data_IF_353939996313
#
_entry.id   IF_353939996313
#
_cell.length_a   1.000
_cell.length_b   1.000
_cell.length_c   1.000
_cell.angle_alpha   90.00
_cell.angle_beta   90.00
_cell.angle_gamma   90.00
#
_symmetry.space_group_name_H-M   'P 1'
#
loop_
_entity.id
_entity.type
_entity.pdbx_description
1 polymer ?
#
# COMPACT_ATOMS: atom_id res chain seq x y z
N UNK A 1 -19.49 27.70 29.32
CA UNK A 1 -20.69 26.76 27.78
C UNK A 1 -19.56 26.04 26.65
N UNK A 2 -19.12 25.04 26.86
CA UNK A 2 -17.96 24.68 25.98
C UNK A 2 -18.65 24.65 24.63
N UNK A 3 -17.84 24.89 23.60
CA UNK A 3 -18.35 24.94 22.10
C UNK A 3 -18.19 23.63 21.92
N UNK A 4 -19.04 22.59 21.26
CA UNK A 4 -19.52 21.70 20.50
C UNK A 4 -18.67 21.49 19.49
N UNK A 5 -17.69 20.82 18.76
CA UNK A 5 -17.11 20.63 17.52
C UNK A 5 -17.59 21.10 16.89
N UNK A 6 -17.59 21.08 15.51
CA UNK A 6 -18.14 21.62 14.36
C UNK A 6 -17.76 20.18 13.46
N UNK A 7 -18.86 19.44 13.51
CA UNK A 7 -18.96 18.43 12.71
C UNK A 7 -18.86 18.99 11.37
N UNK A 8 -17.84 18.82 10.20
CA UNK A 8 -17.64 19.41 8.68
C UNK A 8 -19.19 17.90 8.01
N UNK A 9 -19.58 18.86 7.06
CA UNK A 9 -20.48 18.18 6.27
C UNK A 9 -20.40 16.98 5.52
N UNK A 10 -20.74 16.16 5.69
CA UNK A 10 -20.22 15.05 4.26
C UNK A 10 -20.87 15.90 2.91
N UNK A 11 -20.43 14.96 2.06
CA UNK A 11 -20.49 15.68 0.80
C UNK A 11 -20.79 14.17 -0.11
N UNK A 12 -22.06 14.54 -0.46
CA UNK A 12 -23.17 13.09 -1.49
C UNK A 12 -23.00 13.95 -2.93
N UNK A 13 -22.43 12.75 -3.53
CA UNK A 13 -22.20 12.72 -5.35
C UNK A 13 -23.60 12.15 -6.13
N UNK A 14 -24.02 12.96 -6.86
CA UNK A 14 -24.75 12.37 -7.63
C UNK A 14 -24.73 11.66 -8.89
N UNK A 15 -25.47 10.89 -9.50
CA UNK A 15 -24.99 9.87 -10.61
C UNK A 15 -25.36 10.76 -11.85
N UNK A 16 -25.42 12.34 -12.18
CA UNK A 16 -25.77 13.26 -12.95
C UNK A 16 -24.77 13.75 -13.47
N UNK A 17 -23.74 13.71 -12.34
CA UNK A 17 -22.01 14.10 -13.28
C UNK A 17 -21.50 15.42 -12.99
N UNK A 18 -22.30 15.97 -11.67
CA UNK A 18 -21.84 17.54 -11.28
C UNK A 18 -22.17 17.59 -9.82
N UNK A 19 -23.14 17.90 -9.48
CA UNK A 19 -24.01 18.21 -8.32
C UNK A 19 -23.71 17.00 -6.94
N UNK A 20 -23.81 18.52 -6.48
CA UNK A 20 -22.83 17.63 -5.17
C UNK A 20 -24.02 17.95 -3.39
N UNK A 21 -24.60 17.28 -2.75
CA UNK A 21 -25.67 17.84 -1.83
C UNK A 21 -24.28 17.58 -0.62
N UNK A 22 -24.50 18.55 0.56
CA UNK A 22 -23.35 19.24 1.56
C UNK A 22 -24.60 19.00 2.51
N UNK A 23 -24.69 17.52 3.86
CA UNK A 23 -25.11 17.77 4.72
C UNK A 23 -24.45 16.06 5.50
N UNK A 24 -24.99 16.13 6.90
CA UNK A 24 -24.74 15.15 7.72
C UNK A 24 -26.11 13.70 6.66
N UNK A 25 -25.24 13.01 6.50
CA UNK A 25 -25.70 11.27 6.15
C UNK A 25 -26.77 11.05 7.86
N UNK A 26 -27.48 10.51 7.77
CA UNK A 26 -28.66 9.87 8.87
C UNK A 26 -28.70 8.64 8.53
N UNK A 27 -29.42 8.44 7.45
CA UNK A 27 -29.40 6.86 7.36
C UNK A 27 -29.03 6.78 5.47
N UNK A 28 -29.10 5.56 5.14
CA UNK A 28 -29.26 4.75 4.01
C UNK A 28 -30.43 3.33 4.58
N UNK A 29 -31.17 3.61 4.12
CA UNK A 29 -32.60 2.13 4.26
C UNK A 29 -32.54 1.37 3.09
N UNK A 30 -32.49 -0.01 3.41
CA UNK A 30 -32.79 -0.89 2.77
C UNK A 30 -33.90 -0.80 1.57
N UNK A 31 -34.78 0.26 1.66
CA UNK A 31 -35.82 0.68 0.66
C UNK A 31 -35.29 1.56 -0.47
N UNK A 32 -33.34 1.69 -0.06
CA UNK A 32 -32.79 2.32 -1.32
C UNK A 32 -32.73 3.80 -1.26
N UNK A 33 -33.53 4.34 0.23
CA UNK A 33 -33.55 5.71 0.36
C UNK A 33 -32.76 6.33 1.35
N UNK A 34 -32.09 7.51 0.79
CA UNK A 34 -30.80 8.14 1.38
C UNK A 34 -31.98 9.56 2.30
N UNK A 35 -31.22 9.36 3.60
CA UNK A 35 -31.67 10.61 4.77
C UNK A 35 -30.72 11.98 5.06
N UNK A 36 -30.51 13.34 4.42
CA UNK A 36 -29.62 13.83 4.62
C UNK A 36 -30.08 14.98 5.25
N UNK A 37 -29.20 15.47 6.40
CA UNK A 37 -29.59 16.60 7.37
C UNK A 37 -28.87 17.79 6.40
N UNK A 38 -29.05 18.77 5.80
CA UNK A 38 -28.55 19.68 4.96
C UNK A 38 -29.36 21.23 5.14
N UNK A 39 -28.31 22.02 4.99
CA UNK A 39 -28.92 23.17 5.45
C UNK A 39 -29.58 24.09 4.59
N UNK A 40 -30.50 23.16 3.02
CA UNK A 40 -30.74 23.07 2.05
C UNK A 40 -32.08 23.27 2.29
N UNK A 41 -32.70 22.08 3.49
CA UNK A 41 -33.84 22.17 3.78
C UNK A 41 -33.97 22.14 5.19
N UNK A 42 -35.33 22.51 6.05
CA UNK A 42 -35.65 22.04 7.28
C UNK A 42 -35.65 21.16 8.18
N UNK A 43 -36.15 20.17 7.03
CA UNK A 43 -36.07 18.88 7.56
C UNK A 43 -35.00 17.59 6.94
N UNK A 44 -35.06 16.47 7.21
CA UNK A 44 -34.33 15.22 6.08
C UNK A 44 -34.65 15.78 4.99
N UNK A 45 -33.57 15.66 4.22
CA UNK A 45 -33.66 15.41 2.53
C UNK A 45 -34.21 14.42 1.83
N UNK A 46 -34.26 13.60 1.84
CA UNK A 46 -34.91 12.22 1.34
C UNK A 46 -34.65 12.14 -0.14
N UNK A 47 -33.44 11.28 -0.42
CA UNK A 47 -32.92 10.94 -1.87
C UNK A 47 -33.26 10.13 -2.09
N UNK A 48 -33.51 9.21 -3.51
CA UNK A 48 -33.66 8.01 -4.07
C UNK A 48 -32.24 7.53 -4.02
N UNK A 49 -31.85 6.60 -3.12
CA UNK A 49 -30.11 6.42 -3.05
C UNK A 49 -29.81 5.61 -4.46
N UNK A 50 -30.50 5.28 -5.45
CA UNK A 50 -29.89 4.57 -6.64
C UNK A 50 -29.26 6.37 -7.62
N UNK A 51 -30.09 7.08 -7.17
CA UNK A 51 -29.45 8.59 -7.33
C UNK A 51 -28.23 9.27 -6.98
N UNK A 52 -27.82 8.55 -5.91
CA UNK A 52 -26.47 8.78 -5.34
C UNK A 52 -25.03 7.69 -5.96
N UNK A 53 -24.51 8.08 -6.06
CA UNK A 53 -23.13 7.24 -6.39
C UNK A 53 -22.18 7.52 -4.97
N UNK A 54 -22.17 8.08 -4.46
CA UNK A 54 -20.92 8.15 -3.31
C UNK A 54 -21.32 9.12 -2.60
N UNK A 55 -21.25 8.97 -1.11
CA UNK A 55 -21.08 9.98 0.33
C UNK A 55 -19.84 9.97 0.69
N UNK A 56 -19.21 10.70 0.62
CA UNK A 56 -17.61 10.88 1.21
C UNK A 56 -17.88 11.78 2.73
N UNK A 57 -17.40 11.08 3.72
CA UNK A 57 -17.34 11.72 5.23
C UNK A 57 -16.42 12.09 5.73
N UNK A 58 -17.37 13.69 5.94
CA UNK A 58 -15.79 14.58 6.14
C UNK A 58 -15.40 14.83 7.56
N UNK A 59 -14.85 13.64 8.22
CA UNK A 59 -14.37 13.51 9.41
C UNK A 59 -13.23 12.82 8.91
N UNK A 60 -11.88 13.32 9.28
CA UNK A 60 -10.49 12.61 8.54
C UNK A 60 -10.46 11.84 9.43
N UNK A 61 -10.92 10.13 9.54
CA UNK A 61 -10.42 9.48 10.30
C UNK A 61 -9.13 9.12 10.48
N UNK A 62 -8.91 9.32 11.65
CA UNK A 62 -7.45 8.98 12.07
C UNK A 62 -6.98 7.93 11.52
N UNK A 63 -5.94 7.55 10.73
CA UNK A 63 -5.56 6.07 10.34
C UNK A 63 -5.05 5.09 11.32
N UNK A 64 -5.86 4.00 11.69
CA UNK A 64 -5.15 3.64 12.62
C UNK A 64 -3.97 2.96 12.43
N UNK A 65 -3.44 2.52 13.40
CA UNK A 65 -2.07 1.36 13.38
C UNK A 65 -2.12 0.44 12.40
N UNK A 66 -1.74 -0.01 11.23
CA UNK A 66 -2.01 -1.14 9.98
C UNK A 66 -2.18 -2.34 11.07
N UNK A 67 -3.21 -3.24 11.36
CA UNK A 67 -3.23 -4.34 11.45
C UNK A 67 -2.46 -5.30 11.37
N UNK A 68 -2.11 -6.40 11.66
CA UNK A 68 -0.95 -7.49 11.27
C UNK A 68 -1.44 -8.09 10.50
N UNK A 69 -2.97 -8.31 10.46
CA UNK A 69 -3.71 -9.28 9.30
C UNK A 69 -4.48 -8.44 8.49
N UNK A 70 -5.25 -9.59 7.76
CA UNK A 70 -6.31 -9.03 6.74
C UNK A 70 -7.15 -10.28 6.42
N UNK A 71 -8.49 -10.60 6.70
CA UNK A 71 -9.63 -10.92 6.68
C UNK A 71 -10.34 -10.87 5.27
N UNK A 72 -10.39 -12.15 4.20
CA UNK A 72 -11.01 -11.60 3.21
C UNK A 72 -12.53 -12.47 3.39
N UNK A 73 -13.78 -12.04 3.30
CA UNK A 73 -14.90 -12.78 3.24
C UNK A 73 -15.40 -13.44 1.81
N UNK A 74 -16.17 -14.34 1.30
CA UNK A 74 -16.82 -15.19 0.74
C UNK A 74 -17.20 -13.83 -0.46
N UNK A 75 -18.20 -12.66 0.34
CA UNK A 75 -19.16 -12.00 -0.83
C UNK A 75 -17.42 -10.87 -1.21
N UNK A 76 -16.17 -11.26 -0.86
CA UNK A 76 -15.32 -9.98 -1.28
C UNK A 76 -14.96 -8.86 -0.48
N UNK A 77 -15.47 -9.07 0.89
CA UNK A 77 -15.32 -8.04 1.88
C UNK A 77 -14.20 -8.35 2.38
N UNK A 78 -13.16 -7.04 3.18
CA UNK A 78 -12.10 -6.77 3.36
C UNK A 78 -11.96 -6.54 5.22
N UNK A 79 -11.56 -7.15 5.70
CA UNK A 79 -11.58 -6.94 7.33
C UNK A 79 -9.76 -7.10 8.02
N UNK A 80 -9.43 -5.54 7.87
CA UNK A 80 -7.97 -5.14 8.29
C UNK A 80 -8.16 -5.91 10.26
N UNK A 81 -7.53 -6.40 10.82
CA UNK A 81 -7.75 -7.06 12.07
C UNK A 81 -6.07 -7.87 12.82
N UNK A 82 -6.04 -7.68 13.64
CA UNK A 82 -5.58 -9.38 14.28
C UNK A 82 -6.12 -10.17 14.54
N UNK A 83 -5.50 -11.49 14.41
CA UNK A 83 -6.12 -13.11 14.50
C UNK A 83 -6.06 -13.17 16.57
N UNK A 84 -7.25 -13.50 16.59
CA UNK A 84 -6.96 -14.25 18.20
C UNK A 84 -7.34 -15.25 18.27
N UNK A 85 -7.93 -16.22 17.79
CA UNK A 85 -8.08 -17.52 17.96
C UNK A 85 -8.91 -18.21 17.17
N UNK A 86 -9.11 -19.25 16.91
CA UNK A 86 -9.86 -20.29 15.92
C UNK A 86 -9.67 -21.29 15.96
N UNK A 87 -11.04 -21.74 15.76
CA UNK A 87 -11.49 -23.35 15.83
C UNK A 87 -11.89 -24.11 14.36
N UNK A 88 -12.71 -25.04 14.03
CA UNK A 88 -13.27 -25.57 13.66
C UNK A 88 -14.50 -25.26 12.63
N UNK A 89 -15.38 -24.33 13.73
CA UNK A 89 -16.39 -23.70 13.67
C UNK A 89 -16.42 -21.82 13.71
N UNK A 90 -15.36 -21.23 13.35
CA UNK A 90 -14.61 -19.81 13.42
C UNK A 90 -14.19 -19.19 13.84
N UNK A 91 -13.60 -18.13 13.47
CA UNK A 91 -12.24 -17.55 13.54
C UNK A 91 -12.79 -16.00 14.48
N UNK A 92 -12.06 -15.62 15.58
CA UNK A 92 -12.11 -14.77 16.39
C UNK A 92 -10.72 -13.54 16.06
N UNK A 93 -11.26 -12.52 16.18
CA UNK A 93 -10.34 -11.33 15.26
C UNK A 93 -10.85 -9.94 16.09
N UNK A 94 -9.63 -9.16 16.28
CA UNK A 94 -10.01 -7.92 16.66
C UNK A 94 -9.27 -6.59 15.67
N UNK A 95 -10.69 -6.09 15.63
CA UNK A 95 -10.28 -4.89 14.46
C UNK A 95 -10.41 -3.27 14.94
N UNK A 96 -9.38 -2.54 14.72
CA UNK A 96 -9.40 -1.27 15.25
C UNK A 96 -11.15 -0.49 15.31
N UNK A 97 -11.05 -1.29 13.77
CA UNK A 97 -12.73 -0.49 12.88
C UNK A 97 -13.80 -0.86 14.15
N UNK A 98 -13.79 -1.88 13.60
CA UNK A 98 -15.13 -3.32 14.48
C UNK A 98 -15.12 -4.03 15.54
N UNK A 99 -14.23 -3.93 16.17
CA UNK A 99 -13.90 -4.41 17.30
C UNK A 99 -13.57 -5.75 17.15
N UNK A 100 -14.23 -6.57 18.70
CA UNK A 100 -13.81 -8.31 18.69
C UNK A 100 -14.93 -8.48 17.57
N UNK A 101 -14.92 -9.39 16.89
CA UNK A 101 -15.90 -10.27 15.87
C UNK A 101 -15.34 -11.83 15.94
N UNK A 102 -16.62 -12.60 15.69
CA UNK A 102 -16.80 -14.17 15.74
C UNK A 102 -16.94 -13.93 14.09
N UNK A 103 -15.93 -14.47 12.96
CA UNK A 103 -16.16 -15.00 12.18
C UNK A 103 -16.53 -16.69 11.95
N UNK A 104 -18.04 -16.78 11.41
CA UNK A 104 -18.12 -18.47 11.08
C UNK A 104 -17.30 -18.61 9.70
N UNK A 105 -16.53 -20.00 9.66
CA UNK A 105 -15.57 -20.87 9.63
C UNK A 105 -16.41 -20.43 7.49
N UNK A 106 -17.33 -20.58 7.22
CA UNK A 106 -17.98 -20.85 6.23
C UNK A 106 -18.11 -19.53 5.18
N UNK A 107 -18.25 -18.22 5.94
CA UNK A 107 -17.65 -16.74 4.95
C UNK A 107 -16.19 -16.66 5.18
N UNK A 108 -15.41 -17.25 5.59
CA UNK A 108 -14.00 -17.28 4.85
C UNK A 108 -13.88 -17.18 3.81
N UNK A 109 -12.74 -16.30 3.09
CA UNK A 109 -11.97 -16.97 1.72
C UNK A 109 -10.88 -16.93 2.06
N UNK A 110 -10.12 -16.04 2.74
CA UNK A 110 -9.18 -15.69 2.70
C UNK A 110 -7.92 -15.50 4.46
N UNK A 111 -6.83 -15.51 4.83
CA UNK A 111 -6.23 -14.83 5.80
C UNK A 111 -5.30 -14.28 5.05
N UNK A 112 -4.87 -12.87 5.63
CA UNK A 112 -3.32 -12.60 4.75
C UNK A 112 -2.66 -12.18 6.28
N UNK A 113 -1.44 -12.78 6.10
CA UNK A 113 -0.86 -12.24 7.85
C UNK A 113 0.24 -11.70 7.50
N UNK A 114 0.81 -10.89 8.75
CA UNK A 114 2.11 -10.39 8.45
C UNK A 114 2.35 -8.55 7.72
N UNK A 115 0.93 -8.14 7.15
CA UNK A 115 0.62 -6.90 6.76
C UNK A 115 0.58 -5.81 8.11
N UNK A 116 2.09 -5.57 7.68
CA UNK A 116 2.87 -4.35 8.40
C UNK A 116 2.29 -3.09 7.66
N UNK A 117 2.74 -2.01 8.05
CA UNK A 117 3.15 -0.70 7.53
C UNK A 117 4.17 -0.73 6.99
N UNK A 118 4.40 -0.34 5.53
CA UNK A 118 5.93 -0.41 5.61
C UNK A 118 6.83 0.07 6.28
N UNK A 119 8.10 -0.23 6.68
CA UNK A 119 8.76 0.33 7.51
C UNK A 119 9.40 1.37 6.70
N UNK A 120 9.23 2.57 6.77
CA UNK A 120 9.54 3.80 6.76
C UNK A 120 11.26 4.12 7.16
N UNK A 121 12.06 3.51 6.23
CA UNK A 121 13.41 3.33 6.50
C UNK A 121 13.92 5.00 6.50
N UNK A 122 14.06 5.67 5.57
CA UNK A 122 14.13 6.88 5.26
C UNK A 122 12.88 7.70 4.61
N UNK A 123 12.36 9.03 4.69
CA UNK A 123 11.90 10.07 4.22
C UNK A 123 12.24 11.34 4.70
N UNK A 124 12.16 12.13 3.43
CA UNK A 124 12.93 13.38 3.42
C UNK A 124 12.96 13.75 1.96
N UNK A 125 14.00 15.03 1.93
CA UNK A 125 14.81 15.76 3.06
C UNK A 125 13.75 16.24 4.00
N UNK A 126 13.85 16.48 5.16
CA UNK A 126 13.42 17.39 6.41
C UNK A 126 13.98 18.80 6.17
N UNK A 127 15.36 18.62 6.24
CA UNK A 127 16.56 20.02 7.34
C UNK A 127 17.76 19.85 6.05
N UNK A 128 18.35 20.67 6.32
CA UNK A 128 19.94 21.04 5.75
C UNK A 128 20.60 20.07 6.37
N UNK A 129 20.79 19.23 7.46
CA UNK A 129 21.53 18.42 8.15
C UNK A 129 21.56 17.31 8.11
N UNK A 130 20.57 16.64 6.77
CA UNK A 130 20.42 15.45 6.96
C UNK A 130 21.14 14.99 5.89
N UNK A 131 21.86 15.58 4.66
CA UNK A 131 23.11 15.43 4.18
C UNK A 131 23.95 16.21 3.88
N UNK A 132 24.72 15.30 3.77
CA UNK A 132 26.34 15.97 3.94
C UNK A 132 27.24 15.61 2.39
N UNK A 133 27.80 16.93 2.17
CA UNK A 133 28.78 17.40 1.25
C UNK A 133 29.78 16.29 1.38
N UNK A 134 30.72 15.71 -0.07
CA UNK A 134 31.78 15.41 0.15
C UNK A 134 33.06 16.98 0.48
N UNK A 135 34.05 16.74 0.93
CA UNK A 135 34.54 17.44 0.94
C UNK A 135 35.91 17.65 -0.14
N UNK A 136 35.55 16.83 -1.37
CA UNK A 136 36.30 16.75 -2.59
C UNK A 136 35.81 17.60 -3.36
N UNK A 137 34.07 18.01 -3.47
CA UNK A 137 33.31 18.65 -3.98
C UNK A 137 33.16 20.03 -3.53
N UNK A 138 33.36 20.92 -4.51
CA UNK A 138 33.22 22.33 -3.96
C UNK A 138 31.94 23.05 -3.54
N UNK A 139 30.69 21.85 -4.35
CA UNK A 139 29.52 22.33 -4.03
C UNK A 139 28.26 20.92 -3.55
N UNK A 140 27.65 21.07 -2.53
CA UNK A 140 26.17 20.06 -2.17
C UNK A 140 25.32 20.82 -2.40
N UNK A 141 24.26 19.84 -2.24
CA UNK A 141 22.66 19.65 -2.89
C UNK A 141 22.56 21.08 -1.36
N UNK A 142 21.21 21.98 -1.76
CA UNK A 142 21.12 23.06 -0.55
C UNK A 142 20.23 22.54 -0.14
N UNK A 143 19.35 22.17 0.88
CA UNK A 143 17.86 22.21 1.28
C UNK A 143 17.09 23.75 1.06
N UNK A 144 15.90 23.42 0.73
CA UNK A 144 14.97 24.82 0.12
C UNK A 144 13.45 24.41 -0.07
N UNK A 145 12.69 24.37 1.12
CA UNK A 145 11.70 24.19 1.20
C UNK A 145 10.92 22.77 1.39
N UNK A 146 11.98 21.50 1.33
CA UNK A 146 11.76 20.19 1.82
C UNK A 146 12.14 19.59 0.23
N UNK A 147 12.93 20.21 -0.20
CA UNK A 147 13.56 19.97 -1.84
C UNK A 147 14.98 20.07 -1.62
N UNK A 148 15.82 19.27 -2.28
CA UNK A 148 17.45 19.37 -2.64
C UNK A 148 17.40 19.88 -3.63
N UNK A 149 17.93 21.11 -3.52
CA UNK A 149 18.08 21.67 -4.89
C UNK A 149 19.79 21.88 -4.84
N UNK A 150 20.43 21.27 -6.45
CA UNK A 150 21.57 21.95 -7.32
C UNK A 150 21.29 23.04 -8.02
N UNK A 151 22.22 24.18 -8.10
CA UNK A 151 22.73 25.08 -9.29
C UNK A 151 24.18 24.18 -10.00
N UNK A 152 24.36 24.25 -11.32
CA UNK A 152 25.36 23.15 -11.46
C UNK A 152 25.50 22.06 -11.18
N UNK A 153 26.96 21.82 -10.95
CA UNK A 153 27.50 20.56 -10.25
C UNK A 153 27.41 20.40 -8.59
N UNK A 154 26.60 19.46 -8.17
CA UNK A 154 26.20 19.51 -6.65
C UNK A 154 26.68 17.85 -6.57
N UNK A 155 27.25 17.37 -5.07
CA UNK A 155 27.43 16.14 -4.69
C UNK A 155 26.65 15.47 -3.40
N UNK A 156 25.79 15.15 -2.47
CA UNK A 156 25.89 15.08 -1.38
C UNK A 156 25.81 13.34 -1.15
N UNK A 157 25.55 13.17 0.02
CA UNK A 157 25.94 11.50 0.52
C UNK A 157 25.08 11.51 1.95
N UNK A 158 24.28 10.55 2.33
CA UNK A 158 23.60 10.37 3.57
C UNK A 158 23.71 8.34 3.26
N UNK A 159 23.84 8.12 4.61
CA UNK A 159 23.61 6.86 5.36
C UNK A 159 22.27 6.91 5.14
N UNK A 160 21.50 5.78 4.59
CA UNK A 160 20.36 5.34 4.75
C UNK A 160 20.04 4.31 5.76
N UNK A 161 21.24 3.08 5.50
CA UNK A 161 20.72 1.63 6.00
C UNK A 161 19.87 0.85 5.11
N UNK A 162 19.85 0.75 3.65
CA UNK A 162 19.11 0.00 2.70
C UNK A 162 18.93 -1.50 3.11
N UNK A 163 17.58 -1.89 3.45
CA UNK A 163 17.20 -3.41 3.86
C UNK A 163 17.61 -4.41 2.23
N UNK A 164 17.77 -5.61 2.79
CA UNK A 164 17.93 -6.59 1.66
C UNK A 164 16.46 -6.30 0.33
N UNK A 165 15.61 -5.76 1.21
CA UNK A 165 14.59 -5.74 0.13
C UNK A 165 13.63 -4.63 0.58
N UNK A 166 13.58 -3.70 -1.00
CA UNK A 166 13.25 -2.00 -0.73
C UNK A 166 12.87 -1.82 -1.30
N UNK A 167 11.76 -0.51 -1.42
CA UNK A 167 10.86 0.15 -2.45
C UNK A 167 11.89 1.58 -2.26
N UNK A 168 12.35 2.25 -3.28
CA UNK A 168 13.28 3.50 -2.84
C UNK A 168 12.21 4.69 -4.03
N UNK A 169 11.51 5.33 -3.87
CA UNK A 169 10.92 6.71 -4.48
C UNK A 169 12.03 8.00 -4.18
N UNK A 170 11.73 8.83 -5.30
CA UNK A 170 11.76 10.26 -5.29
C UNK A 170 11.11 10.69 -6.87
N UNK A 171 10.94 12.18 -7.04
CA UNK A 171 10.83 12.82 -8.24
C UNK A 171 12.03 14.04 -8.24
N UNK A 172 12.26 13.67 -9.84
CA UNK A 172 13.58 14.68 -10.17
C UNK A 172 12.65 16.07 -10.85
N UNK A 173 13.48 17.09 -10.92
CA UNK A 173 12.78 18.46 -11.43
C UNK A 173 13.86 19.28 -11.99
N UNK A 174 13.81 19.36 -13.03
CA UNK A 174 14.70 20.28 -14.04
C UNK A 174 14.02 21.98 -14.20
N UNK A 175 15.12 22.64 -14.63
CA UNK A 175 14.60 24.06 -15.26
C UNK A 175 14.23 23.77 -16.54
N UNK A 176 13.01 24.45 -16.93
CA UNK A 176 13.05 25.13 -18.34
C UNK A 176 13.98 25.39 -19.43
N UNK A 177 13.65 24.31 -20.80
CA UNK A 177 14.96 25.11 -21.62
C UNK A 177 16.33 24.41 -21.46
N UNK A 178 16.61 23.42 -20.52
CA UNK A 178 17.63 22.58 -19.92
C UNK A 178 17.86 21.12 -20.08
N UNK A 179 18.66 20.89 -20.38
CA UNK A 179 18.89 19.27 -20.06
C UNK A 179 19.29 19.04 -18.91
N UNK A 180 18.44 17.79 -18.17
CA UNK A 180 18.70 17.40 -16.58
C UNK A 180 20.21 16.80 -16.91
N UNK A 181 20.96 16.22 -15.56
CA UNK A 181 22.34 15.72 -15.62
C UNK A 181 22.02 15.56 -13.87
N UNK A 182 21.21 13.90 -13.94
CA UNK A 182 20.86 13.51 -12.64
C UNK A 182 22.06 12.10 -12.80
N UNK A 183 23.08 12.03 -11.20
CA UNK A 183 22.68 10.44 -11.06
C UNK A 183 22.68 10.42 -9.64
N UNK A 184 22.06 9.21 -9.37
CA UNK A 184 21.42 9.08 -8.09
C UNK A 184 21.89 7.47 -7.78
N UNK A 185 23.11 6.90 -7.05
CA UNK A 185 24.17 6.39 -6.01
C UNK A 185 23.31 5.41 -5.30
N UNK A 186 22.79 4.19 -5.32
CA UNK A 186 22.52 3.03 -3.83
C UNK A 186 23.07 2.52 -3.89
N UNK A 187 22.92 1.73 -2.56
CA UNK A 187 23.63 0.59 -2.10
C UNK A 187 24.70 0.99 -2.51
N UNK A 188 25.75 2.27 -2.15
CA UNK A 188 27.21 2.55 -1.96
C UNK A 188 27.38 2.26 -0.16
N UNK A 189 29.04 1.81 -0.66
CA UNK A 189 29.35 2.07 1.02
C UNK A 189 29.68 2.94 1.43
N UNK A 190 30.11 4.34 0.70
CA UNK A 190 30.43 5.70 0.65
C UNK A 190 31.79 5.45 0.85
N UNK A 191 32.41 5.04 0.11
CA UNK A 191 33.89 5.03 -0.08
C UNK A 191 34.16 6.70 -0.69
N UNK A 192 35.80 6.92 -0.77
CA UNK A 192 36.45 8.22 -1.34
C UNK A 192 36.22 7.94 -2.49
N UNK A 193 35.80 9.14 -3.74
CA UNK A 193 35.79 9.54 -4.68
C UNK A 193 36.42 8.60 -5.81
N UNK A 194 36.10 8.12 -6.59
CA UNK A 194 37.15 7.38 -7.74
C UNK A 194 37.37 6.19 -7.24
N UNK A 195 37.37 5.96 -5.85
CA UNK A 195 37.82 4.55 -5.41
C UNK A 195 36.74 3.42 -6.29
N UNK A 196 36.97 2.03 -6.63
CA UNK A 196 36.01 0.89 -7.22
C UNK A 196 35.18 0.51 -5.98
N UNK A 197 34.28 0.59 -5.96
CA UNK A 197 33.46 -0.22 -5.36
C UNK A 197 32.26 -1.30 -5.90
N UNK A 198 31.07 -1.96 -5.03
CA UNK A 198 29.98 -2.12 -5.26
C UNK A 198 28.64 -1.30 -5.20
N UNK A 199 28.10 -1.13 -6.25
CA UNK A 199 26.93 -0.24 -5.80
C UNK A 199 26.32 0.09 -7.59
N UNK A 200 24.87 0.54 -6.98
CA UNK A 200 23.85 0.52 -8.28
C UNK A 200 24.12 2.18 -7.93
N UNK A 201 23.65 2.69 -9.28
CA UNK A 201 23.17 4.21 -9.81
C UNK A 201 22.56 4.24 -10.87
N UNK A 202 21.11 5.03 -10.95
CA UNK A 202 20.43 5.68 -11.78
C UNK A 202 20.92 6.80 -12.51
N UNK A 203 21.16 7.08 -13.47
CA UNK A 203 21.56 8.48 -14.24
C UNK A 203 20.19 8.46 -15.28
N UNK A 204 19.75 10.09 -15.44
CA UNK A 204 18.75 10.77 -16.12
C UNK A 204 19.71 11.78 -17.07
N UNK A 205 19.46 11.72 -18.40
CA UNK A 205 20.50 13.10 -18.91
C UNK A 205 19.19 13.22 -20.09
N UNK A 206 19.90 13.84 -21.07
CA UNK A 206 20.19 13.94 -22.43
C UNK A 206 19.53 12.70 -23.38
N UNK A 207 19.97 11.57 -23.05
CA UNK A 207 19.96 10.27 -23.39
C UNK A 207 18.94 9.27 -22.98
N UNK A 208 18.09 9.64 -21.87
CA UNK A 208 17.35 8.98 -21.18
C UNK A 208 17.83 8.44 -20.24
N UNK A 209 17.35 7.51 -19.50
CA UNK A 209 17.41 6.85 -18.04
C UNK A 209 17.91 5.24 -18.57
N UNK A 210 19.31 5.54 -17.78
CA UNK A 210 20.07 4.45 -17.14
C UNK A 210 19.85 3.99 -15.97
N UNK A 211 20.10 2.79 -15.72
CA UNK A 211 20.26 2.20 -14.60
C UNK A 211 21.61 0.83 -14.55
N UNK A 212 22.53 1.35 -13.97
CA UNK A 212 23.64 0.61 -14.02
C UNK A 212 24.24 0.03 -12.51
N UNK A 213 25.33 -0.73 -12.87
CA UNK A 213 25.84 -1.84 -11.80
C UNK A 213 27.26 -0.98 -11.96
N UNK A 214 27.92 -0.57 -10.67
CA UNK A 214 29.49 -0.57 -10.84
C UNK A 214 30.18 -1.83 -9.98
N UNK A 215 31.34 -2.40 -10.43
CA UNK A 215 31.42 -3.52 -9.78
C UNK A 215 32.94 -3.32 -9.33
N UNK A 216 33.18 -3.51 -8.23
CA UNK A 216 34.63 -3.54 -7.37
C UNK A 216 35.66 -4.22 -8.63
N UNK A 217 35.12 -5.46 -8.78
CA UNK A 217 36.51 -6.50 -8.98
C UNK A 217 36.32 -6.67 -11.01
N UNK A 218 35.18 -6.98 -11.51
CA UNK A 218 35.19 -7.17 -12.65
C UNK A 218 34.72 -5.83 -14.08
N UNK A 219 34.19 -6.14 -14.73
CA UNK A 219 33.75 -4.79 -15.62
C UNK A 219 33.19 -3.82 -15.13
N UNK A 220 33.83 -2.67 -14.63
CA UNK A 220 33.57 -1.65 -13.94
C UNK A 220 31.83 -0.92 -13.86
N UNK A 221 31.67 -0.92 -15.21
CA UNK A 221 30.73 -0.44 -15.20
C UNK A 221 29.69 -1.32 -16.12
N UNK A 222 28.92 -1.78 -16.06
CA UNK A 222 27.28 -2.94 -16.61
C UNK A 222 25.97 -2.09 -16.47
N UNK A 223 25.29 -2.33 -17.35
CA UNK A 223 24.02 -1.49 -17.82
C UNK A 223 23.10 -2.50 -17.16
N UNK A 224 22.36 -2.93 -16.41
CA UNK A 224 21.08 -3.01 -15.90
C UNK A 224 19.89 -3.15 -16.94
N UNK A 225 19.22 -2.24 -16.98
CA UNK A 225 18.48 -1.53 -18.06
C UNK A 225 19.12 0.04 -18.10
N UNK A 226 18.30 -0.18 -19.83
CA UNK A 226 18.09 1.60 -20.43
C UNK A 226 16.69 1.56 -20.92
N UNK A 227 16.18 2.57 -20.12
CA UNK A 227 14.86 3.27 -20.57
C UNK A 227 14.91 4.41 -21.78
N UNK A 228 14.31 4.47 -22.67
CA UNK A 228 14.65 5.88 -23.85
C UNK A 228 13.46 6.65 -23.44
N UNK A 229 13.81 7.03 -21.98
CA UNK A 229 12.60 8.55 -21.96
C UNK A 229 13.22 9.76 -21.92
N UNK A 230 13.06 10.52 -23.33
CA UNK A 230 13.83 11.34 -23.29
C UNK A 230 13.06 12.37 -22.21
N UNK A 231 14.09 13.82 -21.51
CA UNK A 231 13.48 14.78 -20.59
C UNK A 231 12.27 15.66 -21.54
N UNK A 232 12.72 15.77 -22.98
CA UNK A 232 11.51 16.35 -23.68
C UNK A 232 10.37 15.68 -23.53
N UNK A 233 9.96 14.50 -22.87
CA UNK A 233 8.64 13.44 -22.80
C UNK A 233 7.96 13.88 -21.42
N UNK A 234 8.78 14.19 -20.37
CA UNK A 234 8.23 14.49 -19.62
C UNK A 234 7.48 15.70 -19.02
N UNK A 235 6.37 15.48 -18.79
CA UNK A 235 5.42 16.52 -18.07
C UNK A 235 5.89 17.07 -17.13
N UNK A 236 5.45 18.57 -17.67
CA UNK A 236 5.98 19.85 -16.12
C UNK A 236 7.88 19.21 -15.92
N UNK A 237 8.71 18.62 -16.93
CA UNK A 237 10.04 18.76 -16.35
C UNK A 237 10.37 18.37 -15.01
N UNK A 238 9.39 17.42 -15.38
CA UNK A 238 9.44 16.17 -13.53
C UNK A 238 9.13 14.29 -14.00
N UNK A 239 10.27 13.31 -13.49
CA UNK A 239 10.02 12.68 -13.34
C UNK A 239 10.12 11.90 -12.16
N UNK A 240 9.24 11.30 -11.67
CA UNK A 240 8.54 10.40 -10.49
C UNK A 240 9.12 8.91 -10.95
N UNK A 241 10.67 8.50 -9.91
CA UNK A 241 10.99 6.98 -9.95
C UNK A 241 10.62 6.22 -8.63
N UNK A 242 10.01 5.36 -9.43
CA UNK A 242 9.92 4.12 -8.35
C UNK A 242 10.61 3.02 -8.48
N UNK A 243 11.39 2.65 -7.79
CA UNK A 243 12.57 1.62 -7.74
C UNK A 243 12.17 0.44 -6.68
N UNK A 244 11.90 -0.54 -7.07
CA UNK A 244 11.53 -2.01 -6.12
C UNK A 244 13.18 -2.35 -6.34
N UNK A 245 13.61 -3.11 -5.37
CA UNK A 245 15.19 -3.70 -5.01
C UNK A 245 14.61 -5.18 -4.29
N UNK A 246 15.20 -6.17 -4.94
CA UNK A 246 15.51 -7.46 -4.12
C UNK A 246 16.91 -7.83 -4.39
N UNK A 247 17.78 -7.73 -3.24
CA UNK A 247 19.14 -7.79 -3.21
C UNK A 247 19.25 -9.89 -3.16
N UNK A 248 18.18 -10.18 -2.74
CA UNK A 248 18.20 -11.95 -2.57
C UNK A 248 18.11 -12.61 -3.98
N UNK A 249 17.02 -12.13 -4.56
CA UNK A 249 16.67 -12.18 -6.33
C UNK A 249 17.94 -11.83 -6.97
N UNK A 250 18.64 -10.80 -6.90
CA UNK A 250 19.11 -9.94 -7.61
C UNK A 250 18.49 -8.62 -8.83
N UNK A 251 17.10 -8.55 -8.05
CA UNK A 251 16.29 -8.23 -9.12
C UNK A 251 15.79 -6.69 -9.04
N UNK A 252 15.61 -5.66 -10.04
CA UNK A 252 15.10 -4.56 -9.93
C UNK A 252 14.13 -4.15 -10.88
N UNK A 253 13.24 -3.88 -10.10
CA UNK A 253 11.55 -3.65 -10.80
C UNK A 253 11.59 -1.70 -10.96
N UNK A 254 11.41 -1.29 -12.24
CA UNK A 254 11.46 0.16 -12.75
C UNK A 254 10.00 0.42 -12.56
N UNK A 255 9.45 1.69 -11.95
CA UNK A 255 8.50 2.13 -12.83
C UNK A 255 8.62 4.00 -13.31
N UNK A 256 8.21 4.45 -13.67
CA UNK A 256 8.34 6.28 -14.11
C UNK A 256 6.95 6.88 -13.97
N UNK A 257 6.82 7.69 -13.26
CA UNK A 257 5.49 8.47 -13.71
C UNK A 257 4.61 6.99 -13.42
N UNK A 258 4.12 6.48 -12.40
CA UNK A 258 3.35 5.11 -12.10
C UNK A 258 3.34 4.34 -13.32
N UNK A 259 3.96 4.50 -14.40
CA UNK A 259 3.94 2.92 -15.08
C UNK A 259 5.34 2.07 -15.28
N UNK A 260 5.07 0.76 -14.89
CA UNK A 260 6.19 -0.02 -14.96
C UNK A 260 6.72 0.03 -16.76
N UNK A 261 8.16 0.30 -16.36
CA UNK A 261 8.89 0.06 -17.25
C UNK A 261 9.36 -1.58 -17.73
N UNK A 262 9.89 -1.81 -16.17
CA UNK A 262 10.58 -3.44 -16.32
C UNK A 262 10.73 -3.76 -15.67
N UNK A 263 10.97 -5.22 -15.62
CA UNK A 263 11.91 -6.00 -14.11
C UNK A 263 13.28 -6.10 -14.96
N UNK A 264 14.21 -6.46 -13.81
CA UNK A 264 15.67 -6.07 -14.04
C UNK A 264 16.41 -7.36 -13.89
N UNK A 265 17.20 -8.07 -13.72
CA UNK A 265 18.54 -8.72 -13.22
C UNK A 265 19.51 -7.99 -13.31
N UNK A 266 20.63 -8.17 -12.08
CA UNK A 266 21.95 -7.83 -11.73
C UNK A 266 22.75 -9.12 -12.63
N UNK A 267 23.42 -9.09 -13.99
CA UNK A 267 23.99 -9.67 -14.61
C UNK A 267 25.44 -9.80 -13.90
N UNK A 268 25.82 -9.11 -12.66
CA UNK A 268 27.48 -9.43 -12.10
C UNK A 268 26.93 -10.59 -11.16
N UNK A 269 26.00 -10.73 -10.81
CA UNK A 269 25.55 -12.61 -9.61
C UNK A 269 25.39 -11.88 -8.10
N UNK A 270 26.96 -11.12 -7.94
CA UNK A 270 26.80 -10.56 -6.29
C UNK A 270 25.96 -8.86 -6.67
N UNK A 271 25.44 -8.83 -5.58
CA UNK A 271 24.50 -7.86 -5.29
C UNK A 271 25.03 -6.65 -4.13
N UNK A 272 25.31 -5.26 -4.19
CA UNK A 272 25.81 -4.46 -3.60
C UNK A 272 25.15 -4.40 -2.38
N UNK A 273 25.58 -4.30 -1.24
CA UNK A 273 25.46 -4.39 -0.07
C UNK A 273 25.48 -2.63 0.91
N UNK A 274 25.83 -2.06 0.40
CA UNK A 274 26.33 -0.67 0.92
C UNK A 274 25.00 -0.22 1.54
N UNK A 275 25.35 0.56 2.63
CA UNK A 275 23.82 1.56 3.33
C UNK A 275 23.92 2.89 2.40
N UNK A 276 24.83 3.22 1.71
CA UNK A 276 24.52 4.76 1.70
C UNK A 276 23.86 4.94 0.09
N UNK A 277 23.61 6.34 -0.08
CA UNK A 277 22.94 7.21 -0.86
C UNK A 277 23.87 7.73 -1.50
N UNK A 278 24.00 8.57 -2.74
CA UNK A 278 24.58 9.49 -3.55
C UNK A 278 24.09 10.17 -4.06
N UNK A 279 23.96 11.70 -4.35
CA UNK A 279 23.17 12.59 -4.72
C UNK A 279 24.01 13.51 -5.82
N UNK A 280 24.32 13.22 -6.94
CA UNK A 280 24.97 14.29 -7.97
C UNK A 280 24.24 14.66 -9.09
N UNK A 281 24.46 16.19 -9.02
CA UNK A 281 24.24 16.66 -10.62
C UNK A 281 25.58 16.66 -11.46
N UNK A 282 25.44 17.06 -12.33
CA UNK A 282 26.53 17.22 -13.53
C UNK A 282 26.31 18.28 -14.59
N UNK A 283 24.94 18.93 -14.30
CA UNK A 283 24.51 20.20 -14.86
C UNK A 283 25.60 21.12 -14.83
N UNK A 284 25.63 22.10 -15.81
CA UNK A 284 26.16 23.08 -16.30
C UNK A 284 26.06 24.49 -15.37
N UNK A 285 27.26 24.84 -14.38
CA UNK A 285 26.56 26.19 -13.96
C UNK A 285 25.28 27.27 -14.30
N UNK A 286 24.82 27.28 -13.06
CA UNK A 286 23.83 28.23 -13.20
C UNK A 286 22.19 27.49 -14.21
N UNK A 287 22.19 25.88 -14.08
CA UNK A 287 21.36 25.36 -14.61
C UNK A 287 20.85 24.77 -12.78
N UNK A 288 19.58 24.86 -12.92
CA UNK A 288 18.61 24.13 -11.65
C UNK A 288 18.39 23.28 -11.67
N UNK A 289 18.25 22.23 -10.99
CA UNK A 289 17.55 21.05 -10.70
C UNK A 289 17.59 20.69 -9.46
N UNK A 290 16.35 20.07 -9.52
CA UNK A 290 15.86 19.52 -7.80
C UNK A 290 15.34 18.21 -7.94
N UNK A 291 15.26 17.77 -6.40
CA UNK A 291 14.93 16.26 -6.19
C UNK A 291 14.33 16.57 -4.51
N UNK A 292 12.85 15.67 -4.89
CA UNK A 292 12.27 15.73 -3.81
C UNK A 292 11.29 14.51 -3.02
N UNK A 293 10.72 14.47 -2.02
CA UNK A 293 10.40 13.44 -1.98
C UNK A 293 11.33 11.75 -1.90
N UNK A 294 11.85 11.97 -1.38
CA UNK A 294 13.07 10.80 -1.50
C UNK A 294 12.36 9.89 0.06
N UNK A 295 11.76 8.80 -0.45
CA UNK A 295 11.24 7.55 0.33
C UNK A 295 12.08 6.48 -0.23
N UNK A 296 12.48 5.58 1.08
CA UNK A 296 13.50 4.34 1.29
C UNK A 296 12.45 3.89 2.56
N UNK A 297 11.64 2.57 1.65
CA UNK A 297 10.54 1.51 2.72
C UNK A 297 11.30 -0.04 2.79
N UNK A 298 10.79 -0.69 3.32
CA UNK A 298 11.16 -2.04 3.53
C UNK A 298 10.13 -2.83 2.66
N UNK A 299 10.50 -3.31 1.79
CA UNK A 299 9.19 -4.28 1.11
C UNK A 299 9.12 -5.67 1.06
N UNK A 300 7.84 -5.96 2.23
CA UNK A 300 7.37 -7.60 2.27
C UNK A 300 6.93 -7.34 0.99
N UNK A 301 7.69 -8.16 0.12
CA UNK A 301 6.58 -8.20 -1.24
C UNK A 301 5.96 -10.09 -1.23
N UNK A 302 6.18 -10.72 0.04
CA UNK A 302 5.57 -11.77 0.13
C UNK A 302 3.76 -12.06 0.71
N UNK A 303 3.16 -10.99 1.27
CA UNK A 303 1.91 -10.85 1.30
C UNK A 303 1.30 -10.31 0.22
N UNK A 304 1.87 -9.17 -0.60
CA UNK A 304 1.35 -8.81 -1.88
C UNK A 304 1.37 -9.35 -3.34
N UNK A 305 2.58 -10.60 -3.36
CA UNK A 305 2.52 -11.60 -4.37
C UNK A 305 1.68 -12.68 -3.97
N UNK A 306 1.78 -13.34 -2.67
CA UNK A 306 0.53 -14.34 -2.38
C UNK A 306 -0.79 -14.01 -2.20
N UNK A 307 -1.11 -12.66 -1.95
CA UNK A 307 -2.13 -12.05 -2.27
C UNK A 307 -3.13 -12.58 -3.85
N UNK A 308 -2.09 -12.09 -5.02
CA UNK A 308 -2.00 -12.05 -6.07
C UNK A 308 -2.05 -13.98 -7.02
N UNK A 309 -1.79 -14.82 -5.99
CA UNK A 309 -1.55 -15.95 -6.62
C UNK A 309 -2.98 -17.21 -6.76
N UNK A 310 -3.07 -17.73 -7.66
CA UNK A 310 -4.05 -18.66 -8.13
C UNK A 310 -4.17 -19.65 -6.70
N UNK A 311 -4.95 -20.18 -6.47
CA UNK A 311 -5.13 -21.11 -5.25
C UNK A 311 -4.86 -22.31 -5.79
N UNK A 312 -4.46 -23.39 -5.38
CA UNK A 312 -3.43 -24.50 -5.52
C UNK A 312 -4.86 -26.04 -5.84
N UNK A 313 -5.81 -25.48 -4.89
CA UNK A 313 -7.20 -26.26 -4.35
C UNK A 313 -8.27 -25.11 -3.95
N UNK A 314 -9.40 -25.82 -5.07
CA UNK A 314 -10.61 -24.88 -4.61
C UNK A 314 -11.78 -25.64 -3.60
N UNK A 315 -11.41 -27.07 -3.29
CA UNK A 315 -12.31 -27.34 -2.45
C UNK A 315 -11.78 -28.01 -1.29
N UNK A 316 -10.28 -27.76 -0.93
CA UNK A 316 -9.19 -27.83 0.10
C UNK A 316 -8.93 -26.17 0.75
N UNK A 317 -8.57 -26.38 2.09
CA UNK A 317 -7.72 -24.83 2.49
C UNK A 317 -6.56 -25.48 2.30
N UNK A 318 -5.82 -24.20 2.01
CA UNK A 318 -4.71 -23.99 1.56
C UNK A 318 -3.68 -23.26 2.71
N UNK A 319 -2.64 -23.34 2.82
CA UNK A 319 -1.42 -22.62 3.86
C UNK A 319 -0.14 -22.55 2.80
N UNK A 320 0.12 -20.94 2.44
CA UNK A 320 1.33 -20.67 2.40
C UNK A 320 2.32 -20.04 2.99
N UNK A 321 3.61 -20.31 3.51
CA UNK A 321 4.62 -19.91 4.40
C UNK A 321 4.89 -18.88 3.98
N UNK A 322 5.18 -17.25 4.12
CA UNK A 322 6.43 -16.74 3.65
C UNK A 322 8.00 -17.50 2.97
N UNK A 323 8.67 -18.62 3.39
CA UNK A 323 9.39 -19.29 2.63
C UNK A 323 8.42 -20.05 1.04
N UNK A 324 7.51 -19.31 0.61
CA UNK A 324 6.49 -20.33 -0.42
C UNK A 324 6.56 -21.70 -0.83
N UNK A 325 6.24 -22.23 0.89
CA UNK A 325 6.46 -23.66 0.66
C UNK A 325 4.53 -23.68 1.08
N UNK A 326 3.78 -24.39 0.17
CA UNK A 326 2.49 -24.69 0.02
C UNK A 326 1.92 -26.22 0.64
N UNK A 327 0.83 -25.71 1.63
CA UNK A 327 0.03 -27.45 1.35
C UNK A 327 -1.09 -27.20 1.81
N UNK A 328 -1.94 -28.12 1.42
CA UNK A 328 -3.27 -28.52 1.34
C UNK A 328 -3.91 -29.09 2.42
N UNK A 329 -5.08 -28.65 2.86
CA UNK A 329 -5.73 -29.75 3.93
C UNK A 329 -6.41 -29.09 4.79
N UNK A 330 -6.26 -29.33 6.42
CA UNK A 330 -7.31 -28.73 6.85
C UNK A 330 -6.76 -27.57 8.34
N UNK A 331 -7.28 -26.06 7.91
CA UNK A 331 -6.98 -25.64 9.50
C UNK A 331 -7.63 -25.68 10.72
N UNK A 332 -6.86 -26.78 11.62
CA UNK A 332 -7.56 -27.26 13.04
C UNK A 332 -7.74 -26.12 13.82
N UNK A 333 -7.11 -25.16 14.25
CA UNK A 333 -6.97 -24.19 14.41
C UNK A 333 -5.63 -22.94 14.89
N UNK A 334 -6.10 -22.01 15.82
CA UNK A 334 -4.98 -20.93 15.40
C UNK A 334 -5.01 -20.11 17.65
N UNK A 335 -4.10 -20.62 17.79
CA UNK A 335 -3.77 -20.58 19.28
C UNK A 335 -2.68 -19.55 19.48
N UNK A 336 -2.90 -19.01 21.16
CA UNK A 336 -1.85 -18.35 21.22
C UNK A 336 -0.94 -19.41 21.94
N UNK A 337 0.47 -19.06 22.21
CA UNK A 337 1.37 -19.89 23.26
C UNK A 337 2.22 -18.86 23.46
N UNK A 338 3.39 -19.44 24.96
CA UNK A 338 4.71 -18.84 24.73
C UNK A 338 5.87 -18.32 24.05
N UNK A 339 5.84 -18.75 22.56
CA UNK A 339 6.54 -18.28 21.80
C UNK A 339 5.40 -17.43 20.91
N UNK A 340 4.59 -16.91 20.86
CA UNK A 340 3.22 -16.08 19.90
C UNK A 340 2.36 -16.95 19.06
N UNK A 341 1.14 -16.22 18.09
CA UNK A 341 0.21 -17.02 17.64
C UNK A 341 1.11 -18.33 16.98
N UNK A 342 0.52 -19.63 16.74
CA UNK A 342 0.94 -20.77 16.58
C UNK A 342 -1.09 -21.30 15.54
N UNK A 343 -0.45 -21.57 14.26
CA UNK A 343 -1.57 -22.18 13.34
C UNK A 343 -1.66 -23.93 13.70
N UNK A 344 -2.40 -24.71 13.62
CA UNK A 344 -2.19 -25.97 13.49
C UNK A 344 -3.27 -26.47 12.19
N UNK A 345 -2.28 -27.02 11.43
CA UNK A 345 -2.47 -27.36 9.68
C UNK A 345 -2.56 -28.81 9.50
N UNK A 346 -3.38 -29.36 9.40
CA UNK A 346 -3.85 -31.30 9.34
C UNK A 346 -2.95 -31.05 7.94
N UNK A 347 -2.12 -31.43 7.11
CA UNK A 347 -1.67 -31.69 5.69
C UNK A 347 -1.64 -33.21 4.92
N UNK A 348 -2.99 -32.75 4.08
CA UNK A 348 -2.80 -34.12 3.17
C UNK A 348 -1.71 -34.94 2.98
N UNK A 349 -0.57 -34.58 2.71
CA UNK A 349 0.92 -35.30 2.26
C UNK A 349 1.52 -35.26 3.49
N UNK A 350 1.54 -35.62 5.10
CA UNK A 350 1.88 -35.71 5.97
C UNK A 350 1.18 -36.59 7.04
N UNK A 351 1.77 -37.29 7.59
CA UNK A 351 1.62 -38.40 8.67
C UNK A 351 1.02 -37.30 10.00
N UNK A 352 1.71 -36.31 10.19
CA UNK A 352 1.70 -35.70 11.52
C UNK A 352 1.02 -33.80 11.16
N UNK A 353 0.31 -33.47 12.52
CA UNK A 353 -0.02 -32.09 12.55
C UNK A 353 0.88 -30.97 12.20
N UNK A 354 1.22 -30.18 11.24
CA UNK A 354 1.95 -29.11 11.16
C UNK A 354 1.52 -28.03 12.32
N UNK A 355 2.28 -27.31 12.50
CA UNK A 355 2.66 -26.27 13.78
C UNK A 355 3.75 -25.12 13.06
N UNK A 356 2.73 -24.26 12.35
CA UNK A 356 2.93 -22.86 11.63
C UNK A 356 3.52 -21.82 12.82
N UNK A 357 4.26 -21.62 13.13
CA UNK A 357 4.25 -19.69 13.59
C UNK A 357 3.48 -19.14 12.52
N UNK A 358 2.41 -18.20 13.54
CA UNK A 358 2.07 -17.17 12.59
C UNK A 358 3.16 -16.12 11.28
N UNK A 359 3.99 -15.89 12.23
CA UNK A 359 5.50 -15.03 11.74
C UNK A 359 5.43 -15.59 10.56
N UNK A 360 5.29 -17.01 10.21
CA UNK A 360 5.88 -17.63 9.09
C UNK A 360 4.82 -17.87 8.14
N UNK A 361 4.23 -17.54 8.54
CA UNK A 361 2.40 -18.04 7.73
C UNK A 361 2.51 -16.82 6.88
N UNK A 362 2.07 -16.45 5.43
CA UNK A 362 1.65 -15.66 4.42
C UNK A 362 0.16 -15.47 4.12
N UNK A 363 -0.42 -16.79 3.99
CA UNK A 363 -1.57 -16.73 4.28
C UNK A 363 -2.31 -17.94 3.89
N UNK A 364 -3.64 -17.82 4.70
CA UNK A 364 -4.30 -19.46 4.59
C UNK A 364 -5.62 -18.92 3.63
N UNK A 365 -6.06 -19.86 2.66
CA UNK A 365 -7.27 -20.16 1.60
C UNK A 365 -8.31 -20.81 2.14
N UNK A 366 -9.46 -20.58 1.93
CA UNK A 366 -10.88 -21.02 2.25
C UNK A 366 -11.46 -21.79 1.42
N UNK A 367 -11.72 -23.03 1.29
CA UNK A 367 -12.61 -23.58 0.06
C UNK A 367 -13.61 -22.62 -0.18
N UNK A 368 -14.41 -22.29 -1.34
CA UNK A 368 -15.09 -20.79 -1.56
C UNK A 368 -16.63 -21.94 -2.13
N UNK A 369 -17.82 -20.75 -1.26
CA UNK A 369 -19.01 -20.88 -1.42
C UNK A 369 -19.72 -20.43 -2.47
N UNK A 370 -19.69 -20.96 -3.75
CA UNK A 370 -20.17 -20.03 -4.58
C UNK A 370 -21.45 -19.32 -4.19
N UNK A 371 -22.58 -20.02 -3.69
CA UNK A 371 -23.66 -19.46 -3.20
C UNK A 371 -24.07 -18.22 -2.14
N UNK A 372 -22.95 -18.83 -0.92
CA UNK A 372 -22.70 -17.54 -0.21
C UNK A 372 -22.16 -16.33 -0.61
N UNK A 373 -21.18 -17.04 -1.89
CA UNK A 373 -21.02 -15.43 -2.38
C UNK A 373 -22.02 -14.55 -3.68
N UNK A 374 -23.34 -15.34 -3.70
CA UNK A 374 -23.99 -15.04 -4.33
C UNK A 374 -25.23 -14.79 -3.67
N UNK A 375 -25.56 -14.88 -2.31
CA UNK A 375 -26.60 -14.08 -1.83
C UNK A 375 -26.40 -12.79 -1.40
N UNK A 376 -26.27 -11.62 -2.20
CA UNK A 376 -27.00 -10.16 -1.54
C UNK A 376 -27.90 -9.47 -2.54
N UNK A 377 -28.66 -8.81 -1.85
CA UNK A 377 -29.57 -8.38 -1.89
C UNK A 377 -29.50 -7.08 -3.41
N UNK A 378 -30.89 -6.79 -3.77
CA UNK A 378 -30.99 -5.94 -4.81
C UNK A 378 -30.43 -4.56 -4.92
N UNK A 379 -30.04 -4.02 -3.50
CA UNK A 379 -29.34 -2.79 -3.44
C UNK A 379 -28.21 -3.10 -2.32
N UNK A 380 -26.74 -2.73 -3.17
CA UNK A 380 -25.76 -2.80 -2.20
C UNK A 380 -24.86 -1.50 -2.40
N UNK A 381 -24.48 -1.31 -0.25
CA UNK A 381 -23.80 -0.21 -0.92
C UNK A 381 -22.05 -0.89 -0.35
N UNK A 382 -20.92 -0.34 -0.77
CA UNK A 382 -19.85 -0.37 -0.21
C UNK A 382 -19.53 0.86 0.96
N UNK A 383 -19.11 0.09 2.04
CA UNK A 383 -18.93 0.67 3.42
C UNK A 383 -17.25 0.98 3.16
N UNK A 384 -16.45 1.76 2.74
CA UNK A 384 -15.18 2.10 2.93
C UNK A 384 -14.45 2.66 4.38
N UNK A 385 -13.96 2.04 5.57
CA UNK A 385 -13.48 2.37 6.42
C UNK A 385 -12.00 2.58 6.56
N UNK A 386 -11.56 3.10 7.29
CA UNK A 386 -9.57 3.55 8.03
C UNK A 386 -9.02 2.29 8.16
N UNK A 387 -7.95 2.18 7.74
CA UNK A 387 -7.19 0.87 7.60
C UNK A 387 -7.30 -0.20 6.25
N UNK A 388 -7.80 0.64 5.32
CA UNK A 388 -8.31 0.19 4.28
C UNK A 388 -9.53 -1.35 4.05
N UNK A 389 -10.19 -0.86 4.39
CA UNK A 389 -11.46 -2.20 4.93
C UNK A 389 -12.53 -1.78 3.98
N UNK A 390 -12.99 -2.79 3.63
CA UNK A 390 -14.39 -2.59 2.77
C UNK A 390 -15.17 -3.73 2.88
N UNK A 391 -16.69 -3.19 2.92
CA UNK A 391 -18.03 -3.98 3.80
C UNK A 391 -19.15 -3.89 2.60
N UNK A 392 -19.93 -4.83 2.46
CA UNK A 392 -21.09 -4.94 1.45
C UNK A 392 -22.28 -4.70 3.05
N UNK A 393 -23.06 -3.42 2.33
CA UNK A 393 -23.68 -3.66 3.86
C UNK A 393 -25.03 -3.38 2.95
N UNK A 394 -26.48 -3.76 3.59
CA UNK A 394 -27.54 -3.52 2.31
C UNK A 394 -28.10 -2.07 3.05
N UNK A 395 -27.83 -1.69 4.58
CA UNK A 395 -28.24 -0.67 5.33
C UNK A 395 -27.47 0.28 6.09
N UNK A 396 -27.85 1.11 6.60
CA UNK A 396 -27.11 1.79 7.83
C UNK A 396 -27.88 2.84 8.46
N UNK A 397 -27.63 3.52 9.64
CA UNK A 397 -28.36 4.63 10.77
C UNK A 397 -26.66 5.12 11.02
N UNK A 398 -26.84 6.53 11.41
CA UNK A 398 -26.69 6.91 12.46
C UNK A 398 -26.60 8.25 13.22
N UNK A 399 -26.00 7.48 14.72
CA UNK A 399 -26.67 8.08 15.84
C UNK A 399 -25.26 8.49 16.31
N UNK A 400 -25.04 9.93 16.74
CA UNK A 400 -24.09 10.75 17.17
C UNK A 400 -23.01 10.37 16.28
N UNK A 401 -21.83 9.64 17.40
CA UNK A 401 -20.49 9.10 15.87
C UNK A 401 -20.48 7.84 16.38
N UNK A 402 -22.25 7.02 16.01
CA UNK A 402 -22.20 5.54 15.56
C UNK A 402 -22.66 5.39 15.08
N UNK A 403 -22.01 4.39 13.69
CA UNK A 403 -22.67 4.39 12.41
C UNK A 403 -23.42 2.66 13.00
N UNK A 404 -24.22 2.75 12.97
CA UNK A 404 -25.10 0.99 13.10
C UNK A 404 -25.04 0.41 11.60
N UNK A 405 -24.60 -0.46 10.76
CA UNK A 405 -25.13 -0.65 9.69
C UNK A 405 -25.19 -2.54 9.44
N UNK A 406 -26.05 -2.63 8.71
CA UNK A 406 -26.07 -4.18 8.62
C UNK A 406 -25.27 -4.93 6.85
N UNK A 407 -24.36 -5.59 7.51
CA UNK A 407 -23.60 -6.28 6.68
C UNK A 407 -24.33 -7.65 6.00
N UNK A 408 -24.41 -7.39 4.88
CA UNK A 408 -24.62 -8.70 3.94
C UNK A 408 -24.12 -10.64 4.60
N UNK A 409 -23.51 -10.37 5.08
CA UNK A 409 -23.07 -11.71 5.78
C UNK A 409 -22.38 -11.80 6.95
N UNK A 410 -22.50 -10.94 7.72
CA UNK A 410 -22.11 -10.83 9.20
C UNK A 410 -23.67 -10.13 10.01
N UNK A 411 -24.04 -10.17 9.51
CA UNK A 411 -25.66 -9.19 10.01
C UNK A 411 -25.10 -7.89 10.41
N UNK A 412 -25.73 -7.48 11.84
CA UNK A 412 -25.64 -6.27 12.20
C UNK A 412 -24.02 -5.76 13.05
N UNK A 413 -23.70 -4.36 12.44
CA UNK A 413 -22.56 -4.52 13.14
C UNK A 413 -22.27 -2.34 13.62
N UNK A 414 -21.93 -2.53 14.82
CA UNK A 414 -21.23 -0.91 15.25
C UNK A 414 -20.18 -0.70 14.39
N UNK A 415 -20.05 0.62 14.44
CA UNK A 415 -18.73 1.09 13.79
C UNK A 415 -18.80 2.93 14.45
N UNK A 416 -17.58 3.22 14.83
CA UNK A 416 -17.29 4.48 14.76
C UNK A 416 -17.11 5.04 13.70
N UNK A 417 -18.25 6.16 13.77
CA UNK A 417 -19.03 7.34 12.75
C UNK A 417 -17.12 8.04 11.90
N UNK A 418 -16.52 7.99 12.97
CA UNK A 418 -14.84 8.64 12.24
C UNK A 418 -14.05 8.05 11.66
N UNK A 419 -14.59 6.28 11.97
CA UNK A 419 -13.30 5.53 11.04
C UNK A 419 -14.04 5.33 9.94
N UNK A 420 -15.30 6.19 9.21
CA UNK A 420 -15.74 5.84 8.39
C UNK A 420 -15.31 6.93 7.21
N UNK A 421 -14.78 6.43 5.59
CA UNK A 421 -14.39 7.10 4.36
C UNK A 421 -15.80 7.43 3.32
N UNK A 422 -16.24 6.08 3.02
CA UNK A 422 -17.14 6.74 1.75
C UNK A 422 -18.36 5.48 2.17
N UNK A 423 -19.62 5.54 1.63
CA UNK A 423 -20.48 4.86 1.09
C UNK A 423 -20.69 5.33 0.10
N UNK A 424 -20.44 3.66 -1.56
CA UNK A 424 -20.47 4.10 -2.45
C UNK A 424 -21.25 2.70 -2.87
N UNK A 425 -22.30 3.37 -3.46
CA UNK A 425 -23.40 2.33 -4.16
C UNK A 425 -22.93 1.21 -5.29
N UNK A 426 -22.97 0.50 -4.66
CA UNK A 426 -22.37 -0.99 -5.64
C UNK A 426 -23.31 -1.43 -6.72
N UNK A 427 -22.41 -0.90 -8.02
CA UNK A 427 -23.36 -1.41 -9.28
C UNK A 427 -22.76 -2.83 -9.73
N UNK A 428 -23.81 -3.55 -10.18
CA UNK A 428 -23.58 -5.24 -10.57
C UNK A 428 -22.33 -5.47 -11.26
N UNK A 429 -21.35 -4.57 -12.04
CA UNK A 429 -20.61 -4.98 -12.57
C UNK A 429 -19.22 -4.34 -11.71
N UNK A 430 -19.44 -3.87 -10.61
CA UNK A 430 -17.85 -3.75 -9.98
C UNK A 430 -18.09 -5.25 -8.90
N UNK A 431 -19.14 -6.15 -8.80
CA UNK A 431 -18.97 -7.29 -8.37
C UNK A 431 -18.34 -8.07 -8.99
N UNK A 432 -17.26 -8.01 -10.04
CA UNK A 432 -16.60 -8.63 -10.79
C UNK A 432 -15.00 -8.32 -10.53
N UNK A 433 -15.07 -7.11 -10.04
CA UNK A 433 -13.63 -6.60 -10.81
C UNK A 433 -12.90 -5.95 -9.41
N UNK A 434 -12.93 -6.68 -8.06
CA UNK A 434 -11.78 -6.37 -6.89
C UNK A 434 -10.90 -7.61 -7.04
N UNK A 435 -11.07 -9.04 -7.79
CA UNK A 435 -10.17 -10.34 -7.83
C UNK A 435 -9.29 -10.26 -9.00
N UNK A 436 -8.77 -8.81 -9.31
CA UNK A 436 -7.73 -8.94 -10.26
C UNK A 436 -6.75 -8.38 -10.04
#
# INVERSE_FOLDING_TARGET
MAGAGISRADVATLTSGAERLTGILRSIGDDGVMELQSELAPGLLRVRGAMVEKVEFAVAAKEPEMPPARIELVNGDLIPCAVIEMDRNGLVVGSPVLGKLRIERRHLAAMQFGIHARRVVYAGPRDDGEWSGADEVESAWNFVNGDLVAEGRAFSTRDIGFPERFDMKFELEWERNKLPSFQVFFCDPLVATGERCDRYYLQFGSAGLELKRESAKDRRYTTVAFVNRLPGECADRKLRVDLQVDRRDASLRLMLNGKLEGEFRDPVGSVPTGGGMALVSQASDGVVQSLRGIEVSESDVAPQRHRAEQRMAVDHESVITRKNERWTGELVGISATDGGRVLRFDSDFGENLLELPEADVSAVFFPRNPELASSSSEVLYLLRHAGGGILRISSCRFEADVAQVNHTLLGPLNLGRDQLRSIERAVPKDIKTIGK
#
